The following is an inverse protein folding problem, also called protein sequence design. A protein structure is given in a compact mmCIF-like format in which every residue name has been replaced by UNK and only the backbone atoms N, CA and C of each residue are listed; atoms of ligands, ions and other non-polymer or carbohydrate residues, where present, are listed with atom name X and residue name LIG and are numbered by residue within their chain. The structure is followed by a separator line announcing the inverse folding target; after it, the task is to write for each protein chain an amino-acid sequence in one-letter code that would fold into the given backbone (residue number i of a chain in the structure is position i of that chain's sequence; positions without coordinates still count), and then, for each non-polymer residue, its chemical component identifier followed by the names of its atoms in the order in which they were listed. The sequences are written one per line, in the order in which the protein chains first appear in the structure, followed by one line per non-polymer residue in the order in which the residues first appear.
data_IF_824338831167
#
_entry.id   IF_824338831167
#
_cell.length_a   1.000
_cell.length_b   1.000
_cell.length_c   1.000
_cell.angle_alpha   90.00
_cell.angle_beta   90.00
_cell.angle_gamma   90.00
#
_symmetry.space_group_name_H-M   'P 1'
#
loop_
_entity.id
_entity.type
_entity.pdbx_description
1 polymer ?
#
# COMPACT_ATOMS: atom_id res chain seq x y z
N UNK A 1 7.55 22.86 -8.20
CA UNK A 1 6.41 22.30 -8.35
C UNK A 1 6.59 22.79 -7.03
N UNK A 2 5.33 23.27 -6.33
CA UNK A 2 5.55 23.68 -4.93
C UNK A 2 5.30 22.56 -3.93
N UNK A 3 6.26 22.36 -2.89
CA UNK A 3 6.24 21.26 -1.47
C UNK A 3 4.81 20.95 -1.03
N UNK A 4 4.29 21.82 -0.70
CA UNK A 4 3.04 21.91 -0.30
C UNK A 4 1.95 21.60 -0.42
N UNK A 5 2.05 21.42 -2.26
CA UNK A 5 1.04 21.21 -2.74
C UNK A 5 1.55 19.63 -2.98
N UNK A 6 2.27 19.11 -3.39
CA UNK A 6 2.77 17.60 -3.08
C UNK A 6 2.54 17.10 -1.65
N UNK A 7 2.50 18.02 -1.08
CA UNK A 7 2.21 17.57 0.88
C UNK A 7 0.80 17.25 0.74
N UNK A 8 -0.37 18.09 0.22
CA UNK A 8 -1.59 17.78 0.33
C UNK A 8 -1.98 16.70 -0.71
N UNK A 9 -1.60 15.97 -1.77
CA UNK A 9 -1.66 14.85 -2.43
C UNK A 9 -0.92 13.78 -1.63
N UNK A 10 -0.36 13.60 -0.45
CA UNK A 10 -0.26 12.70 0.70
C UNK A 10 -1.68 12.40 1.81
N UNK A 11 -2.14 13.90 1.87
CA UNK A 11 -3.43 13.73 2.73
C UNK A 11 -4.98 13.38 1.81
N UNK A 12 -4.80 13.66 0.23
CA UNK A 12 -5.77 13.40 -0.32
C UNK A 12 -5.49 12.07 -0.60
N UNK A 13 -4.78 11.53 -0.94
CA UNK A 13 -4.20 9.66 -1.08
C UNK A 13 -4.48 8.63 -0.21
N UNK A 14 -4.51 9.32 1.25
CA UNK A 14 -4.67 8.64 2.22
C UNK A 14 -6.29 8.53 2.65
N UNK A 15 -7.02 10.21 2.32
CA UNK A 15 -8.53 9.77 2.27
C UNK A 15 -8.44 8.70 1.25
N UNK A 16 -8.83 9.10 0.25
CA UNK A 16 -9.04 7.90 -1.03
C UNK A 16 -8.47 6.17 -0.80
N UNK A 17 -7.52 6.00 -0.37
CA UNK A 17 -7.21 4.55 0.75
C UNK A 17 -8.26 4.12 1.88
N UNK A 18 -8.15 5.38 2.88
CA UNK A 18 -9.80 5.17 3.37
C UNK A 18 -10.88 4.68 3.18
N UNK A 19 -11.58 5.14 2.32
CA UNK A 19 -12.92 5.08 1.61
C UNK A 19 -12.81 3.70 0.91
N UNK A 20 -11.69 3.35 0.41
CA UNK A 20 -11.23 1.99 -0.26
C UNK A 20 -11.52 0.64 0.91
N UNK A 21 -10.49 1.14 1.79
CA UNK A 21 -10.47 -0.11 3.05
C UNK A 21 -11.81 -0.01 3.92
N UNK A 22 -12.30 0.44 3.91
CA UNK A 22 -13.89 1.23 4.79
C UNK A 22 -14.80 0.07 3.93
N UNK A 23 -14.71 0.52 3.00
CA UNK A 23 -15.82 -0.09 1.80
C UNK A 23 -15.23 -1.39 1.49
N UNK A 24 -14.27 -2.19 1.20
CA UNK A 24 -13.65 -3.42 1.31
C UNK A 24 -13.93 -4.23 2.64
N UNK A 25 -13.20 -3.21 3.88
CA UNK A 25 -13.81 -4.12 5.14
C UNK A 25 -15.33 -4.15 5.39
N UNK A 26 -16.29 -3.60 5.15
CA UNK A 26 -18.30 -3.88 5.17
C UNK A 26 -18.06 -4.95 4.32
N UNK A 27 -17.90 -5.34 3.42
CA UNK A 27 -18.01 -5.78 2.40
C UNK A 27 -17.52 -7.87 2.64
N UNK A 28 -16.56 -7.42 3.44
CA UNK A 28 -15.36 -8.76 3.97
C UNK A 28 -16.29 -9.37 5.38
N UNK A 29 -17.09 -8.19 5.77
CA UNK A 29 -17.83 -8.69 6.74
C UNK A 29 -19.02 -9.11 6.51
N UNK A 30 -19.63 -9.33 5.08
CA UNK A 30 -20.74 -9.91 5.05
C UNK A 30 -20.66 -11.49 5.11
N UNK A 31 -21.56 -12.11 5.85
CA UNK A 31 -21.43 -14.33 5.37
C UNK A 31 -20.76 -15.01 4.58
N UNK A 32 -21.70 -14.41 3.19
CA UNK A 32 -21.00 -15.25 2.51
C UNK A 32 -19.66 -15.05 1.62
N UNK A 33 -19.48 -13.87 1.66
CA UNK A 33 -18.06 -13.19 1.70
C UNK A 33 -16.76 -13.66 2.44
N UNK A 34 -17.29 -13.69 3.78
CA UNK A 34 -16.38 -14.17 4.63
C UNK A 34 -16.20 -16.18 4.64
N UNK A 35 -16.97 -16.47 4.06
CA UNK A 35 -16.87 -17.93 3.93
C UNK A 35 -15.86 -17.93 2.72
N UNK A 36 -16.12 -17.79 1.57
CA UNK A 36 -15.28 -17.45 0.63
C UNK A 36 -13.70 -17.05 1.08
N UNK A 37 -13.32 -16.08 2.28
CA UNK A 37 -12.25 -15.56 2.21
C UNK A 37 -11.49 -16.88 3.22
N UNK A 38 -11.87 -17.81 4.03
CA UNK A 38 -11.86 -18.87 4.86
C UNK A 38 -11.10 -20.19 3.50
N UNK A 39 -11.91 -19.84 2.67
CA UNK A 39 -11.03 -21.19 1.35
C UNK A 39 -9.42 -21.16 1.01
N UNK A 40 -8.66 -20.96 2.09
CA UNK A 40 -7.36 -21.05 1.85
C UNK A 40 -6.88 -19.63 1.29
N UNK A 41 -5.97 -19.36 0.32
CA UNK A 41 -5.59 -18.63 -0.60
C UNK A 41 -6.24 -17.37 -0.71
N UNK A 42 -7.73 -17.71 -0.45
CA UNK A 42 -8.89 -16.62 -0.78
C UNK A 42 -8.28 -15.50 -0.09
N UNK A 43 -7.75 -15.95 1.55
CA UNK A 43 -7.48 -15.04 2.56
C UNK A 43 -6.39 -13.87 1.83
N UNK A 44 -5.69 -13.96 1.22
CA UNK A 44 -4.75 -13.00 0.60
C UNK A 44 -5.50 -11.63 0.43
N UNK A 45 -7.24 -11.83 0.25
CA UNK A 45 -8.21 -10.59 -0.19
C UNK A 45 -7.94 -9.83 1.77
N UNK A 46 -7.84 -10.71 2.75
CA UNK A 46 -7.91 -9.67 4.04
C UNK A 46 -6.44 -9.68 4.08
N UNK A 47 -5.14 -9.89 3.73
CA UNK A 47 -4.05 -8.97 3.73
C UNK A 47 -3.84 -7.80 2.60
N UNK A 48 -4.71 -8.27 1.36
CA UNK A 48 -4.98 -6.77 0.94
C UNK A 48 -5.53 -5.38 1.45
N UNK A 49 -6.54 -5.80 2.10
CA UNK A 49 -7.36 -5.09 2.81
C UNK A 49 -6.14 -4.60 4.12
N UNK A 50 -5.79 -5.42 4.44
CA UNK A 50 -4.53 -4.88 5.87
C UNK A 50 -3.53 -3.59 5.45
N UNK A 51 -3.04 -4.11 3.56
CA UNK A 51 -1.85 -3.47 3.17
C UNK A 51 -2.48 -2.01 2.83
N UNK A 52 -3.53 -2.20 2.38
CA UNK A 52 -4.04 -0.44 1.60
C UNK A 52 -4.34 -0.21 2.58
N UNK A 53 -4.94 -0.21 3.90
CA UNK A 53 -5.30 0.67 5.26
C UNK A 53 -3.62 0.76 6.00
N UNK A 54 -3.03 0.20 6.23
CA UNK A 54 -1.53 0.31 6.55
C UNK A 54 -0.68 1.27 5.88
N UNK A 55 -0.36 1.02 4.46
CA UNK A 55 0.61 1.85 3.67
C UNK A 55 -0.25 2.95 2.88
N UNK A 56 -1.61 2.64 2.66
CA UNK A 56 -2.28 3.36 1.71
C UNK A 56 -2.78 4.72 3.04
N UNK A 57 -3.83 4.31 4.03
CA UNK A 57 -4.26 5.18 4.74
C UNK A 57 -3.51 5.83 5.60
N UNK A 58 -3.16 5.09 6.76
CA UNK A 58 -2.21 5.50 7.80
C UNK A 58 -0.69 5.93 6.90
N UNK A 59 0.16 4.93 6.29
CA UNK A 59 1.47 5.22 5.70
C UNK A 59 1.09 6.29 4.77
N UNK A 60 0.79 6.66 4.09
CA UNK A 60 1.17 8.15 3.22
C UNK A 60 0.15 9.28 3.98
N UNK A 61 -1.04 9.01 5.17
CA UNK A 61 -0.90 10.24 5.77
C UNK A 61 -0.17 10.39 7.09
N UNK A 62 0.51 9.52 7.54
CA UNK A 62 2.27 10.15 8.05
C UNK A 62 3.10 10.58 7.55
N UNK A 63 3.26 9.77 6.05
CA UNK A 63 4.41 10.70 5.30
C UNK A 63 3.85 11.78 5.16
N UNK A 64 3.16 12.34 5.11
CA UNK A 64 2.26 14.01 4.36
C UNK A 64 2.42 14.66 5.70
N UNK A 65 2.07 13.92 7.08
CA UNK A 65 2.41 14.42 8.38
C UNK A 65 3.89 15.09 8.39
N UNK A 66 5.16 14.04 8.17
CA UNK A 66 6.17 14.50 8.36
C UNK A 66 6.53 15.92 7.75
N UNK A 67 6.57 15.25 6.86
CA UNK A 67 7.13 16.16 5.58
C UNK A 67 6.35 17.45 6.29
N UNK A 68 5.38 18.13 6.65
CA UNK A 68 5.16 18.96 7.02
C UNK A 68 5.13 19.55 8.48
N UNK A 69 5.79 18.94 9.31
CA UNK A 69 5.96 19.14 10.69
C UNK A 69 7.25 19.08 10.61
N UNK A 70 8.47 17.85 10.05
CA UNK A 70 9.96 18.27 10.16
C UNK A 70 10.51 19.72 10.24
N UNK A 71 10.14 20.19 9.13
CA UNK A 71 10.71 21.79 8.17
C UNK A 71 9.84 22.54 9.56
N UNK A 72 8.95 22.59 10.64
CA UNK A 72 8.24 23.59 11.21
C UNK A 72 9.03 23.41 12.27
N UNK A 73 9.35 21.84 12.90
CA UNK A 73 10.34 21.42 14.37
C UNK A 73 11.60 22.26 14.17
N UNK A 74 12.21 21.69 13.21
CA UNK A 74 13.56 21.30 13.08
C UNK A 74 14.34 22.75 12.38
N UNK A 75 13.31 23.70 12.32
CA UNK A 75 13.60 25.02 11.25
C UNK A 75 14.26 24.88 9.97
N UNK A 76 14.46 23.60 9.65
CA UNK A 76 15.08 23.26 8.22
C UNK A 76 14.37 22.93 7.31
N UNK A 77 14.72 23.54 5.80
CA UNK A 77 13.58 23.24 4.78
C UNK A 77 14.16 21.65 4.54
N UNK A 78 13.29 21.02 3.40
CA UNK A 78 13.54 19.55 3.09
C UNK A 78 15.08 19.65 2.43
N UNK A 79 15.72 18.24 2.74
CA UNK A 79 16.79 18.33 1.96
C UNK A 79 16.70 18.14 0.49
N UNK A 80 15.86 17.85 -0.07
CA UNK A 80 15.29 17.63 -1.42
C UNK A 80 13.72 17.47 -1.67
N UNK A 81 13.42 18.90 -1.83
CA UNK A 81 12.00 19.32 -1.94
C UNK A 81 11.62 18.41 -3.39
N UNK A 82 12.04 18.49 -4.16
CA UNK A 82 11.60 17.09 -5.36
C UNK A 82 11.65 15.96 -5.26
N UNK A 83 11.76 15.63 -4.44
CA UNK A 83 11.99 13.90 -4.13
C UNK A 83 10.48 13.86 -3.51
N UNK A 84 10.26 14.27 -2.90
CA UNK A 84 8.48 14.37 -2.20
C UNK A 84 7.82 14.12 -2.85
N UNK A 85 7.37 14.43 -4.28
CA UNK A 85 6.52 14.17 -5.24
C UNK A 85 6.77 12.95 -6.03
N UNK A 86 8.01 12.68 -6.46
CA UNK A 86 8.66 11.30 -6.32
C UNK A 86 8.44 9.73 -5.71
N UNK A 87 8.56 10.05 -4.47
CA UNK A 87 8.07 9.54 -3.36
C UNK A 87 6.55 9.08 -3.54
N UNK A 88 6.03 10.36 -3.64
CA UNK A 88 4.26 10.40 -3.15
C UNK A 88 3.90 9.37 -4.57
N UNK A 89 3.93 9.80 -5.78
CA UNK A 89 3.45 8.92 -7.10
C UNK A 89 4.11 7.13 -7.15
N UNK A 90 5.59 6.89 -6.83
CA UNK A 90 5.98 5.61 -6.97
C UNK A 90 5.12 4.93 -5.48
N UNK A 91 5.06 5.80 -4.46
CA UNK A 91 4.45 5.41 -3.04
C UNK A 91 2.68 4.70 -3.53
N UNK A 92 2.08 6.16 -4.50
CA UNK A 92 0.87 6.10 -4.46
C UNK A 92 0.78 4.87 -5.30
N UNK A 93 1.35 4.42 -6.59
CA UNK A 93 1.21 3.28 -7.96
C UNK A 93 1.45 2.20 -6.78
N UNK A 94 2.45 2.38 -6.40
CA UNK A 94 2.93 0.51 -5.57
C UNK A 94 1.74 -0.01 -4.62
N UNK A 95 0.91 1.26 -3.99
CA UNK A 95 -0.19 0.52 -3.15
C UNK A 95 -1.27 0.06 -3.52
N UNK A 96 -1.83 0.93 -4.77
CA UNK A 96 -2.84 0.87 -5.61
C UNK A 96 -2.44 -0.95 -6.54
N UNK A 97 -1.24 -1.21 -6.49
CA UNK A 97 -0.87 -2.28 -7.78
C UNK A 97 -0.86 -3.72 -6.79
N UNK A 98 -0.31 -3.72 -4.93
CA UNK A 98 -0.37 -4.58 -4.68
C UNK A 98 -1.63 -4.53 -4.35
N UNK A 99 -2.37 -3.81 -3.60
CA UNK A 99 -3.71 -4.04 -3.60
C UNK A 99 -4.43 -4.70 -4.06
N UNK A 100 -4.73 -4.84 -5.40
CA UNK A 100 -5.35 -4.89 -6.49
C UNK A 100 -4.51 -6.26 -6.82
N UNK A 101 -3.56 -6.33 -7.11
CA UNK A 101 -2.78 -7.88 -7.55
C UNK A 101 -3.09 -8.85 -5.80
N UNK A 102 -3.03 -8.41 -4.87
CA UNK A 102 -3.74 -9.14 -3.99
C UNK A 102 -4.98 -9.56 -3.95
N UNK A 103 -5.84 -9.06 -4.54
CA UNK A 103 -7.12 -9.11 -4.47
C UNK A 103 -7.39 -10.34 -5.64
N UNK A 104 -6.88 -9.88 -6.63
CA UNK A 104 -6.63 -10.94 -7.94
C UNK A 104 -6.07 -12.07 -7.49
N UNK A 105 -4.91 -12.37 -6.51
CA UNK A 105 -4.93 -13.49 -6.57
C UNK A 105 -5.59 -14.19 -5.44
N UNK A 106 -5.96 -13.88 -4.86
CA UNK A 106 -7.50 -14.17 -3.82
C UNK A 106 -8.24 -14.54 -4.59
N UNK A 107 -9.26 -14.13 -5.00
CA UNK A 107 -9.96 -14.40 -5.94
C UNK A 107 -9.41 -15.72 -7.01
N UNK A 108 -8.42 -15.35 -7.64
CA UNK A 108 -7.92 -16.72 -8.20
C UNK A 108 -7.70 -17.99 -7.70
N UNK A 109 -7.07 -17.73 -6.60
CA UNK A 109 -6.71 -18.79 -5.45
C UNK A 109 -8.26 -19.70 -4.83
N UNK A 110 -9.36 -18.54 -4.29
CA UNK A 110 -10.26 -19.23 -3.88
C UNK A 110 -11.65 -19.83 -4.80
N UNK A 111 -10.86 -19.11 -6.50
CA UNK A 111 -12.13 -19.73 -7.01
C UNK A 111 -11.57 -21.46 -7.53
N UNK A 112 -10.24 -21.06 -7.46
CA UNK A 112 -9.64 -22.63 -7.79
C UNK A 112 -10.01 -23.91 -7.05
N UNK A 113 -9.59 -23.45 -5.64
CA UNK A 113 -10.82 -24.19 -4.41
C UNK A 113 -11.58 -24.68 -4.64
N UNK A 114 -12.73 -23.34 -5.13
CA UNK A 114 -14.31 -24.12 -5.07
C UNK A 114 -14.64 -25.00 -6.59
N UNK A 115 -13.16 -24.52 -7.65
CA UNK A 115 -13.51 -25.79 -8.54
C UNK A 115 -12.47 -26.92 -7.90
N UNK A 116 -12.63 -27.45 -7.17
CA UNK A 116 -11.75 -28.57 -6.12
C UNK A 116 -10.03 -28.92 -6.76
N UNK A 117 -9.74 -27.79 -7.04
CA UNK A 117 -8.24 -27.68 -7.15
C UNK A 117 -7.15 -27.90 -6.20
N UNK A 118 -6.61 -28.44 -5.93
CA UNK A 118 -5.97 -27.92 -4.41
C UNK A 118 -3.78 -28.17 -4.67
N UNK A 119 -3.23 -27.95 -3.67
CA UNK A 119 -1.66 -28.13 -3.65
C UNK A 119 -1.34 -27.14 -5.00
N UNK A 120 -0.50 -27.85 -5.77
CA UNK A 120 0.56 -27.10 -6.89
C UNK A 120 -0.31 -26.44 -8.05
N UNK A 121 -1.69 -27.25 -8.09
CA UNK A 121 -2.49 -26.62 -9.28
C UNK A 121 -2.85 -25.29 -8.67
N UNK A 122 -3.41 -25.17 -7.36
CA UNK A 122 -3.54 -23.80 -6.79
C UNK A 122 -2.32 -22.85 -6.63
N UNK A 123 -0.91 -23.47 -6.11
CA UNK A 123 0.09 -22.56 -6.58
C UNK A 123 0.33 -21.85 -7.98
N UNK A 124 0.23 -22.69 -8.80
CA UNK A 124 -0.36 -22.08 -10.40
C UNK A 124 -0.72 -21.29 -10.60
N UNK A 125 -2.32 -21.06 -10.10
CA UNK A 125 -2.98 -20.35 -10.75
C UNK A 125 -2.78 -19.05 -9.61
N UNK A 126 -2.29 -18.86 -8.51
CA UNK A 126 -1.87 -17.48 -7.96
C UNK A 126 -0.28 -17.23 -8.07
N UNK A 127 0.83 -17.66 -8.77
CA UNK A 127 1.76 -17.92 -8.33
C UNK A 127 2.64 -16.59 -9.89
N UNK A 128 1.86 -16.30 -10.41
CA UNK A 128 2.08 -15.44 -11.32
C UNK A 128 2.13 -13.75 -10.61
N UNK A 129 0.44 -13.72 -10.03
CA UNK A 129 0.42 -12.87 -8.84
C UNK A 129 1.62 -12.30 -7.75
N UNK A 130 1.69 -13.10 -7.22
CA UNK A 130 2.64 -13.43 -5.96
C UNK A 130 3.97 -12.99 -6.92
N UNK A 131 4.56 -13.38 -7.61
CA UNK A 131 5.54 -13.05 -7.90
C UNK A 131 5.67 -11.38 -8.03
N UNK A 132 4.84 -11.19 -8.91
CA UNK A 132 4.44 -9.32 -9.08
C UNK A 132 4.02 -8.65 -7.77
N UNK A 133 3.41 -8.91 -6.77
CA UNK A 133 3.30 -8.70 -5.58
C UNK A 133 4.41 -8.65 -4.79
N UNK A 134 5.46 -9.74 -5.22
CA UNK A 134 6.68 -9.50 -4.30
C UNK A 134 7.78 -8.53 -5.21
N UNK A 135 7.87 -8.26 -6.14
CA UNK A 135 8.16 -7.07 -6.97
C UNK A 135 8.14 -5.75 -6.70
N UNK A 136 6.23 -5.64 -6.55
CA UNK A 136 6.16 -4.50 -6.24
C UNK A 136 6.20 -4.17 -4.52
N UNK A 137 6.26 -5.07 -3.66
CA UNK A 137 6.40 -4.67 -2.41
C UNK A 137 8.08 -4.32 -2.14
N UNK A 138 8.79 -4.66 -2.82
CA UNK A 138 10.42 -4.59 -3.28
C UNK A 138 10.38 -3.03 -3.40
N UNK A 139 10.00 -2.69 -4.19
CA UNK A 139 9.81 -1.31 -4.40
C UNK A 139 9.33 0.00 -3.85
N UNK A 140 7.94 -0.72 -2.98
CA UNK A 140 7.37 -0.19 -1.65
C UNK A 140 8.75 0.18 -0.83
N UNK A 141 9.64 -0.91 -0.33
CA UNK A 141 10.50 -0.70 0.65
C UNK A 141 11.68 0.24 0.02
N UNK A 142 11.72 0.50 -1.05
CA UNK A 142 12.79 0.99 -1.76
C UNK A 142 12.52 2.62 -1.40
N UNK A 143 11.04 3.02 -1.78
CA UNK A 143 10.87 3.85 -1.82
C UNK A 143 10.12 4.77 0.27
N UNK A 144 10.38 3.88 0.54
CA UNK A 144 10.29 3.79 1.99
C UNK A 144 11.57 4.26 2.69
N UNK A 145 12.78 3.75 2.12
CA UNK A 145 13.87 4.04 2.62
C UNK A 145 14.44 5.23 2.17
N UNK A 146 14.10 5.54 0.72
CA UNK A 146 14.12 6.98 0.39
C UNK A 146 13.17 7.97 1.24
N UNK A 147 12.42 7.80 1.35
CA UNK A 147 11.53 8.57 2.68
C UNK A 147 12.11 8.94 3.61
N UNK A 148 12.91 7.63 4.71
CA UNK A 148 13.53 7.93 5.86
C UNK A 148 14.61 8.40 5.28
N UNK A 149 15.54 8.47 4.73
CA UNK A 149 16.76 9.24 4.08
C UNK A 149 16.24 10.57 4.17
N UNK A 150 15.43 11.18 3.10
CA UNK A 150 15.05 12.99 2.77
C UNK A 150 14.45 13.07 4.42
N UNK A 151 13.95 12.48 5.45
CA UNK A 151 13.86 13.12 6.64
C UNK A 151 14.76 12.75 7.84
N UNK A 152 15.46 12.19 8.13
CA UNK A 152 16.99 11.27 8.67
C UNK A 152 17.62 12.79 8.44
N UNK A 153 17.84 13.01 6.88
CA UNK A 153 19.21 13.78 6.24
C UNK A 153 18.75 15.50 6.63
N UNK A 154 17.27 15.78 6.76
CA UNK A 154 16.86 17.14 6.60
C UNK A 154 16.66 17.58 8.59
N UNK A 155 16.83 16.19 9.09
CA UNK A 155 17.14 16.80 10.75
C UNK A 155 18.58 16.69 11.09
N UNK A 156 19.44 15.87 10.36
CA UNK A 156 20.91 15.75 10.71
C UNK A 156 21.43 17.00 10.42
N UNK A 157 21.89 17.61 8.82
CA UNK A 157 21.73 19.04 7.87
C UNK A 157 22.34 20.03 9.20
N UNK A 158 23.86 20.32 9.05
CA UNK A 158 24.43 21.72 9.70
C UNK A 158 23.53 22.97 8.80
#
# INVERSE_FOLDING_TARGET
MDTQKSITKFFAASAFFFIWVTLQGAIQAQQPVHQFLELGPAGIIVGAHVHIGTLGWIGMGMMGLFYYLVPKVSGKELSWPGLVNGIFWVDFIVVVLNGVLMIAAGVAGGRAVQAGLSGEAVNAAIGPYMMFIGIVSLLCGLVSLLYAVQIIHTLVKK
#
